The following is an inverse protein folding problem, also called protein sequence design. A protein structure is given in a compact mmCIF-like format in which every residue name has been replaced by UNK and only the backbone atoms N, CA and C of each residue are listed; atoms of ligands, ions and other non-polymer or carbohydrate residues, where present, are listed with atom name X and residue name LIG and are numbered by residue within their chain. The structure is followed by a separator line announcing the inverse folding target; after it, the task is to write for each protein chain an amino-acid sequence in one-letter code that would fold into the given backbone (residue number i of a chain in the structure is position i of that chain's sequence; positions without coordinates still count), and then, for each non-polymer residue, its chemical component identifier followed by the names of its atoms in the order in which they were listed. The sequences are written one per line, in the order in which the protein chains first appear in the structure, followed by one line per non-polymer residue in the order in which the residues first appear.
data_IF_122019467788
#
_entry.id   IF_122019467788
#
_cell.length_a   1.000
_cell.length_b   1.000
_cell.length_c   1.000
_cell.angle_alpha   90.00
_cell.angle_beta   90.00
_cell.angle_gamma   90.00
#
_symmetry.space_group_name_H-M   'P 1'
#
loop_
_entity.id
_entity.type
_entity.pdbx_description
1 polymer ?
#
# COMPACT_ATOMS: atom_id res chain seq x y z
N UNK A 1 -16.42 12.15 15.67
CA UNK A 1 -16.25 13.20 14.05
C UNK A 1 -16.37 11.80 12.92
N UNK A 2 -16.50 12.28 12.14
CA UNK A 2 -16.96 10.92 10.63
C UNK A 2 -15.30 11.14 10.12
N UNK A 3 -15.12 10.25 9.91
CA UNK A 3 -13.44 9.87 9.03
C UNK A 3 -13.45 10.30 8.07
N UNK A 4 -12.89 10.79 7.64
CA UNK A 4 -12.32 11.49 6.12
C UNK A 4 -11.44 10.73 5.86
N UNK A 5 -11.52 10.05 4.75
CA UNK A 5 -10.07 9.93 4.05
C UNK A 5 -10.01 10.25 2.44
N UNK A 6 -8.59 9.94 1.78
CA UNK A 6 -8.75 10.03 0.65
C UNK A 6 -7.99 9.14 -0.33
N UNK A 7 -8.35 9.07 -1.78
CA UNK A 7 -8.17 8.17 -2.92
C UNK A 7 -7.37 8.93 -3.89
N UNK A 8 -6.30 9.35 -4.17
CA UNK A 8 -5.44 9.38 -4.89
C UNK A 8 -5.64 8.86 -6.58
N UNK A 9 -5.85 9.85 -7.47
CA UNK A 9 -6.29 9.12 -8.67
C UNK A 9 -5.11 9.98 -9.62
N UNK A 10 -4.01 9.14 -10.00
CA UNK A 10 -3.17 9.36 -11.55
C UNK A 10 -3.49 9.02 -12.81
N UNK A 11 -3.17 9.68 -13.78
CA UNK A 11 -3.35 9.35 -15.04
C UNK A 11 -2.82 7.61 -14.96
N UNK A 12 -3.47 6.61 -15.52
CA UNK A 12 -3.02 5.32 -15.45
C UNK A 12 -3.58 4.62 -14.54
N UNK A 13 -3.50 5.14 -13.17
CA UNK A 13 -4.28 4.35 -12.12
C UNK A 13 -5.61 3.71 -12.70
N UNK A 14 -5.73 2.46 -11.99
CA UNK A 14 -7.13 1.71 -12.61
C UNK A 14 -7.69 0.99 -11.46
N UNK A 15 -7.16 0.98 -9.92
CA UNK A 15 -7.66 0.37 -8.89
C UNK A 15 -8.32 1.65 -7.72
N UNK A 16 -8.19 2.49 -8.10
CA UNK A 16 -8.35 3.95 -7.88
C UNK A 16 -10.19 3.93 -7.29
N UNK A 17 -10.70 2.90 -8.16
CA UNK A 17 -12.23 2.65 -8.01
C UNK A 17 -12.25 1.67 -7.19
N UNK A 18 -11.48 0.52 -7.10
CA UNK A 18 -11.54 -0.29 -6.26
C UNK A 18 -11.14 -0.63 -4.61
N UNK A 19 -9.91 0.46 -4.63
CA UNK A 19 -9.76 1.17 -3.19
C UNK A 19 -10.61 2.40 -2.59
N UNK A 20 -11.56 2.84 -3.78
CA UNK A 20 -12.54 3.51 -2.78
C UNK A 20 -13.79 3.14 -2.39
N UNK A 21 -13.78 2.14 -3.13
CA UNK A 21 -15.05 1.04 -2.53
C UNK A 21 -14.81 0.35 -1.60
N UNK A 22 -13.27 -0.27 -1.49
CA UNK A 22 -12.94 -1.14 -0.45
C UNK A 22 -13.19 0.26 1.08
N UNK A 23 -12.90 0.89 1.05
CA UNK A 23 -12.22 2.24 2.06
C UNK A 23 -14.19 2.60 2.70
N UNK A 24 -14.75 2.99 1.19
CA UNK A 24 -16.55 3.17 2.14
C UNK A 24 -17.22 2.05 2.50
N UNK A 25 -16.43 0.59 1.95
CA UNK A 25 -17.49 -0.37 2.59
C UNK A 25 -17.23 -0.72 4.03
N UNK A 26 -15.97 -0.15 4.46
CA UNK A 26 -15.44 -0.46 5.86
C UNK A 26 -15.83 0.62 6.63
N UNK A 27 -15.60 2.00 6.70
CA UNK A 27 -15.73 3.14 7.12
C UNK A 27 -17.42 3.48 7.14
N UNK A 28 -17.98 3.01 6.12
CA UNK A 28 -19.45 3.48 6.02
C UNK A 28 -19.64 4.96 5.27
N UNK A 29 -17.96 5.77 5.13
CA UNK A 29 -18.19 6.82 4.11
C UNK A 29 -17.50 7.29 3.06
N UNK A 30 -18.12 7.82 1.92
CA UNK A 30 -17.54 7.63 0.62
C UNK A 30 -16.30 8.78 0.70
N UNK A 31 -14.46 7.80 0.06
CA UNK A 31 -13.61 8.91 0.13
C UNK A 31 -13.74 10.07 -0.57
N UNK A 32 -12.85 11.45 -0.39
CA UNK A 32 -12.65 12.26 -1.03
C UNK A 32 -11.67 11.64 -2.00
N UNK A 33 -12.01 11.98 -4.10
CA UNK A 33 -11.17 11.56 -5.15
C UNK A 33 -10.32 12.83 -4.77
N UNK A 34 -9.04 12.21 -5.29
CA UNK A 34 -8.40 13.60 -4.99
C UNK A 34 -7.20 13.69 -6.25
N UNK A 35 -7.33 14.78 -7.13
CA UNK A 35 -6.57 14.52 -8.51
C UNK A 35 -4.99 14.69 -8.69
N UNK A 36 -4.67 14.05 -9.23
CA UNK A 36 -2.78 14.24 -9.06
C UNK A 36 -1.92 15.33 -9.28
N UNK A 37 -2.40 15.99 -9.86
CA UNK A 37 -2.61 17.52 -10.57
C UNK A 37 -2.77 18.14 -9.80
N UNK A 38 -3.33 18.16 -8.09
CA UNK A 38 -3.84 19.06 -7.27
C UNK A 38 -2.93 19.47 -6.09
N UNK A 39 -2.42 20.95 -6.22
CA UNK A 39 -1.89 21.31 -5.05
C UNK A 39 -1.39 20.45 -3.83
N UNK A 40 -2.89 21.14 -3.27
CA UNK A 40 -2.89 20.73 -1.85
C UNK A 40 -4.13 19.46 -1.57
N UNK A 41 -4.23 18.99 -0.80
CA UNK A 41 -4.95 18.01 0.09
C UNK A 41 -6.35 18.26 0.42
N UNK A 42 -6.93 17.87 0.43
CA UNK A 42 -8.40 18.39 1.57
C UNK A 42 -7.83 18.43 3.08
N UNK A 43 -8.49 19.41 3.83
CA UNK A 43 -8.30 19.88 5.02
C UNK A 43 -8.70 18.63 5.74
N UNK A 44 -8.42 17.86 7.11
CA UNK A 44 -8.42 17.16 7.73
C UNK A 44 -8.91 15.48 7.51
N UNK A 45 -8.08 15.16 6.84
CA UNK A 45 -7.97 13.86 6.47
C UNK A 45 -7.26 13.35 7.55
N UNK A 46 -7.82 12.06 7.93
CA UNK A 46 -7.40 10.97 8.98
C UNK A 46 -6.66 9.68 8.03
N UNK A 47 -6.66 9.62 6.92
CA UNK A 47 -6.32 8.95 5.95
C UNK A 47 -6.11 8.94 4.62
N UNK A 48 -4.50 8.65 3.92
CA UNK A 48 -4.77 8.56 2.47
C UNK A 48 -3.83 7.46 1.52
N UNK A 49 -4.73 6.99 0.55
CA UNK A 49 -4.89 5.66 -0.04
C UNK A 49 -4.19 6.35 -1.65
N UNK A 50 -2.81 5.64 -1.60
CA UNK A 50 -2.16 6.00 -3.00
C UNK A 50 -2.60 4.38 -3.44
N UNK A 51 -3.28 4.12 -4.86
CA UNK A 51 -4.02 2.92 -5.27
C UNK A 51 -3.21 2.56 -6.86
N UNK A 52 -3.38 1.41 -6.79
CA UNK A 52 -2.82 0.41 -8.09
C UNK A 52 -3.05 0.96 -9.05
N UNK A 53 -2.59 0.23 -10.08
CA UNK A 53 -2.55 0.46 -11.73
C UNK A 53 -1.22 0.31 -12.64
N UNK A 54 -1.13 1.64 -13.53
CA UNK A 54 0.22 1.53 -14.59
C UNK A 54 -0.40 3.14 -14.39
N UNK A 55 0.46 3.94 -13.44
CA UNK A 55 0.35 5.28 -13.31
C UNK A 55 1.54 5.53 -14.47
N UNK A 56 1.07 6.96 -15.20
CA UNK A 56 1.54 6.79 -16.84
C UNK A 56 2.10 5.86 -17.47
N UNK A 57 1.54 4.53 -17.50
CA UNK A 57 1.66 3.28 -18.26
C UNK A 57 3.13 2.97 -18.02
N UNK A 58 3.93 3.32 -16.81
CA UNK A 58 5.21 3.12 -16.11
C UNK A 58 5.98 3.14 -16.95
N UNK A 59 5.91 3.84 -18.32
CA UNK A 59 6.99 4.43 -19.35
C UNK A 59 8.00 4.63 -19.50
N UNK A 60 8.52 5.13 -18.14
CA UNK A 60 9.87 5.49 -17.33
C UNK A 60 10.73 4.64 -16.46
N UNK A 61 9.76 4.32 -15.54
CA UNK A 61 9.85 3.54 -14.65
C UNK A 61 8.25 3.12 -13.63
N UNK A 62 7.93 2.25 -13.25
CA UNK A 62 6.99 1.96 -12.53
C UNK A 62 6.69 3.28 -11.35
N UNK A 63 5.60 3.78 -11.18
CA UNK A 63 5.49 5.00 -10.10
C UNK A 63 6.57 6.44 -9.94
N UNK A 64 7.10 5.97 -11.06
CA UNK A 64 7.88 7.30 -11.15
C UNK A 64 7.90 8.37 -11.54
N UNK A 65 7.04 8.75 -12.50
CA UNK A 65 6.47 9.81 -12.72
C UNK A 65 5.46 10.26 -12.11
N UNK A 66 4.81 9.54 -11.39
CA UNK A 66 3.16 9.76 -10.42
C UNK A 66 3.82 9.98 -9.18
N UNK A 67 5.09 9.69 -8.88
CA UNK A 67 5.64 10.21 -7.58
C UNK A 67 6.21 11.61 -7.30
N UNK A 68 6.10 12.45 -8.81
CA UNK A 68 6.38 13.88 -9.13
C UNK A 68 5.42 14.54 -9.34
N UNK A 69 4.11 14.16 -9.49
CA UNK A 69 3.19 14.77 -9.23
C UNK A 69 2.63 15.76 -8.24
N UNK A 70 1.97 16.72 -8.35
CA UNK A 70 1.90 18.23 -7.61
C UNK A 70 1.71 17.75 -6.28
N UNK A 71 0.42 16.95 -6.00
CA UNK A 71 -0.15 16.33 -5.01
C UNK A 71 0.63 15.24 -4.08
N UNK A 72 1.88 15.27 -4.47
CA UNK A 72 2.51 14.08 -3.87
C UNK A 72 3.21 15.01 -2.61
N UNK A 73 3.68 16.39 -3.08
CA UNK A 73 4.04 17.20 -2.11
C UNK A 73 3.25 17.08 -0.78
N UNK A 74 2.12 17.55 -1.29
CA UNK A 74 1.33 17.89 -0.20
C UNK A 74 0.81 16.21 0.46
N UNK A 75 1.06 14.62 0.29
CA UNK A 75 0.75 13.75 0.79
C UNK A 75 1.94 13.22 1.49
N UNK A 76 3.76 13.79 0.93
CA UNK A 76 4.61 13.62 1.85
C UNK A 76 4.76 14.39 2.86
N UNK A 77 4.20 15.91 2.98
CA UNK A 77 3.88 16.91 3.95
C UNK A 77 2.92 16.12 4.90
N UNK A 78 1.63 15.68 4.11
CA UNK A 78 0.76 14.66 5.47
C UNK A 78 1.61 13.81 6.34
N UNK A 79 1.75 12.67 5.77
CA UNK A 79 2.60 11.56 5.92
C UNK A 79 4.04 11.66 7.59
N UNK A 80 5.04 13.11 6.65
CA UNK A 80 5.29 13.65 7.80
C UNK A 80 5.01 14.27 9.07
N UNK A 81 3.53 14.76 9.50
CA UNK A 81 2.76 15.16 10.41
C UNK A 81 2.47 13.70 11.23
N UNK A 82 2.34 12.99 10.92
CA UNK A 82 1.68 11.45 11.13
C UNK A 82 0.50 11.05 10.23
N UNK A 83 0.15 11.62 9.31
CA UNK A 83 -1.12 10.82 8.29
C UNK A 83 -0.96 10.05 8.23
N UNK A 84 -1.78 8.53 8.44
CA UNK A 84 -1.43 7.51 7.70
C UNK A 84 -1.76 7.52 5.79
N UNK A 85 -0.67 7.06 5.48
CA UNK A 85 -0.53 6.28 4.01
C UNK A 85 -0.09 4.87 3.94
N UNK A 86 -1.57 4.92 2.90
CA UNK A 86 -1.24 3.17 2.54
C UNK A 86 -1.03 3.11 0.91
N UNK A 87 -0.14 2.44 0.59
CA UNK A 87 0.55 2.64 -1.24
C UNK A 87 0.10 1.10 -1.19
N UNK A 88 -1.03 1.11 -2.60
CA UNK A 88 -0.97 -0.35 -2.66
C UNK A 88 -0.12 -0.59 -4.58
N UNK A 89 0.15 -1.95 -4.45
CA UNK A 89 0.57 -2.01 -6.06
C UNK A 89 1.71 -0.67 -6.56
N UNK A 90 1.23 -0.23 -7.53
CA UNK A 90 1.42 0.75 -8.08
C UNK A 90 1.71 2.40 -6.93
N UNK A 91 0.52 2.21 -6.07
CA UNK A 91 1.11 3.21 -4.84
C UNK A 91 2.15 2.78 -4.30
N UNK A 92 3.03 1.50 -3.67
CA UNK A 92 4.03 1.30 -3.25
C UNK A 92 5.12 1.61 -3.91
N UNK A 93 4.88 1.42 -5.53
CA UNK A 93 5.98 1.94 -5.84
C UNK A 93 6.45 3.64 -6.08
N UNK A 94 5.25 4.23 -6.48
CA UNK A 94 5.00 5.83 -6.08
C UNK A 94 5.54 5.97 -4.48
N UNK A 95 5.37 5.42 -3.63
CA UNK A 95 5.58 5.76 -2.19
C UNK A 95 7.69 5.20 -1.82
N UNK A 96 8.21 4.27 -2.41
CA UNK A 96 9.47 4.27 -2.90
C UNK A 96 10.19 5.44 -3.39
N UNK A 97 9.49 5.75 -4.96
CA UNK A 97 10.27 6.68 -5.77
C UNK A 97 9.74 8.02 -4.95
N UNK A 98 8.91 8.53 -4.07
CA UNK A 98 8.62 9.80 -3.19
C UNK A 98 9.82 9.81 -2.11
N UNK A 99 10.32 8.05 -1.71
CA UNK A 99 11.44 8.42 -0.70
C UNK A 99 10.68 8.31 0.94
N UNK A 100 9.41 8.03 0.36
CA UNK A 100 8.16 7.82 1.75
C UNK A 100 8.56 6.42 2.45
N UNK A 101 8.87 5.34 1.56
CA UNK A 101 9.59 4.38 2.03
C UNK A 101 10.65 3.85 1.60
N UNK A 102 11.70 3.31 1.83
CA UNK A 102 12.80 2.86 1.78
C UNK A 102 12.90 1.48 0.75
N UNK A 103 13.72 1.66 -0.36
CA UNK A 103 14.15 0.60 -1.22
C UNK A 103 13.48 0.84 -2.69
N UNK A 104 13.25 0.10 -3.89
CA UNK A 104 12.93 -0.02 -4.67
C UNK A 104 12.16 -1.51 -5.21
N UNK A 105 10.84 -0.87 -6.43
CA UNK A 105 10.67 -2.38 -7.12
C UNK A 105 10.95 -2.20 -8.18
N UNK A 106 11.17 -3.62 -8.67
CA UNK A 106 12.07 -3.94 -9.76
C UNK A 106 11.16 -4.70 -10.89
N UNK A 107 11.50 -4.90 -11.82
CA UNK A 107 10.76 -6.45 -12.46
C UNK A 107 11.17 -7.67 -11.96
N UNK A 108 10.03 -8.36 -12.26
CA UNK A 108 9.32 -9.48 -11.70
C UNK A 108 11.05 -10.63 -11.74
N UNK A 109 11.48 -11.39 -11.01
CA UNK A 109 12.52 -12.38 -11.17
C UNK A 109 12.16 -12.96 -12.68
N UNK A 110 11.01 -13.47 -13.14
CA UNK A 110 10.75 -14.08 -14.14
C UNK A 110 10.35 -13.38 -15.40
N UNK A 111 10.36 -12.27 -15.71
CA UNK A 111 10.00 -11.43 -16.71
C UNK A 111 8.80 -11.40 -16.87
N UNK A 112 7.20 -11.96 -15.82
CA UNK A 112 5.92 -11.51 -16.43
C UNK A 112 5.13 -11.07 -15.53
N UNK A 113 4.18 -10.67 -15.92
CA UNK A 113 2.93 -10.14 -15.54
C UNK A 113 2.82 -11.38 -14.37
N UNK A 114 2.51 -10.86 -13.15
CA UNK A 114 1.84 -12.09 -12.37
C UNK A 114 0.46 -12.11 -11.98
N UNK A 115 -0.78 -13.19 -12.12
CA UNK A 115 -2.12 -12.27 -11.89
C UNK A 115 -2.54 -13.59 -10.92
N UNK A 116 -2.31 -13.51 -9.92
CA UNK A 116 -3.20 -14.79 -9.02
C UNK A 116 -3.39 -14.57 -7.55
N UNK A 117 -3.89 -15.31 -6.83
CA UNK A 117 -3.91 -15.15 -5.17
C UNK A 117 -2.76 -15.84 -5.03
N UNK A 118 -2.04 -14.99 -3.70
CA UNK A 118 -0.97 -15.88 -3.10
C UNK A 118 -0.99 -15.58 -1.65
N UNK A 119 0.14 -16.65 -0.78
CA UNK A 119 -0.18 -16.76 0.60
C UNK A 119 0.79 -15.38 0.83
N UNK A 120 0.46 -14.64 1.81
CA UNK A 120 1.08 -13.87 2.54
C UNK A 120 1.08 -14.35 3.63
N UNK A 121 2.13 -14.33 4.64
CA UNK A 121 2.50 -14.62 6.19
C UNK A 121 2.62 -13.04 6.76
N UNK A 122 1.95 -12.49 7.60
CA UNK A 122 1.68 -11.27 8.38
C UNK A 122 3.25 -11.44 9.43
N UNK A 123 4.26 -10.53 9.00
CA UNK A 123 5.21 -11.05 9.96
C UNK A 123 5.44 -9.65 11.14
N UNK A 124 4.43 -8.67 10.90
CA UNK A 124 4.22 -7.33 12.04
C UNK A 124 3.17 -7.31 12.28
N UNK A 125 1.93 -7.63 13.24
CA UNK A 125 1.09 -7.11 13.46
C UNK A 125 0.39 -6.44 14.78
N UNK A 126 1.47 -5.68 15.09
CA UNK A 126 1.50 -4.85 15.97
C UNK A 126 1.33 -3.18 15.36
N UNK A 127 1.17 -3.18 13.86
CA UNK A 127 1.20 -1.81 13.20
C UNK A 127 -0.44 -1.45 13.10
N UNK A 128 -0.40 0.23 13.12
CA UNK A 128 -2.01 0.61 12.77
C UNK A 128 -2.05 -0.24 11.50
N UNK A 129 -2.03 -0.39 10.17
CA UNK A 129 -2.16 -1.48 9.43
C UNK A 129 -2.99 -2.70 9.89
N UNK A 130 -1.95 -3.20 10.63
CA UNK A 130 -2.03 -4.88 10.53
C UNK A 130 -2.26 -5.44 11.96
N UNK A 131 -2.79 -4.49 13.07
CA UNK A 131 -3.42 -4.86 13.91
C UNK A 131 -4.48 -6.09 14.36
N UNK A 132 -5.29 -6.13 13.52
CA UNK A 132 -6.44 -6.79 13.32
C UNK A 132 -6.14 -8.23 12.68
N UNK A 133 -4.86 -8.24 12.48
CA UNK A 133 -4.30 -10.06 12.27
C UNK A 133 -3.64 -10.27 13.50
N UNK A 134 -3.08 -12.26 13.33
CA UNK A 134 -2.24 -12.21 14.23
C UNK A 134 -0.64 -12.33 13.56
N UNK A 135 0.24 -12.23 14.43
CA UNK A 135 1.78 -12.75 14.19
C UNK A 135 1.82 -13.86 13.73
N UNK A 136 2.16 -14.26 11.93
CA UNK A 136 2.49 -15.62 11.68
C UNK A 136 1.31 -15.75 11.01
N UNK A 137 0.00 -15.05 10.99
CA UNK A 137 -1.37 -15.55 9.97
C UNK A 137 -0.89 -15.86 8.70
N UNK A 138 -1.28 -16.86 8.19
CA UNK A 138 -1.29 -17.10 6.71
C UNK A 138 -2.52 -16.08 6.05
N UNK A 139 -2.85 -15.60 5.24
CA UNK A 139 -3.58 -14.72 4.66
C UNK A 139 -3.50 -14.71 3.14
N UNK A 140 -4.62 -14.89 2.52
CA UNK A 140 -4.72 -14.77 0.62
C UNK A 140 -5.08 -13.48 0.11
N UNK A 141 -4.21 -13.16 -0.36
CA UNK A 141 -4.94 -12.10 -1.24
C UNK A 141 -4.38 -11.57 -2.74
N UNK A 142 -4.54 -11.69 -3.72
CA UNK A 142 -4.45 -11.21 -4.87
C UNK A 142 -3.21 -10.25 -5.25
N UNK A 143 -2.43 -10.98 -6.13
CA UNK A 143 -1.53 -10.20 -6.64
C UNK A 143 -1.71 -9.78 -8.53
N UNK A 144 -1.27 -8.26 -8.34
CA UNK A 144 -1.36 -8.00 -10.32
C UNK A 144 -0.02 -7.34 -10.35
N UNK A 145 0.85 -7.39 -10.83
CA UNK A 145 2.29 -7.01 -11.21
C UNK A 145 3.53 -7.40 -11.83
N UNK A 146 4.33 -6.49 -12.74
CA UNK A 146 5.25 -7.10 -13.54
C UNK A 146 6.22 -6.35 -12.87
N UNK A 147 6.26 -5.61 -11.80
CA UNK A 147 7.72 -4.65 -11.74
C UNK A 147 7.23 -4.84 -9.80
N UNK A 148 6.82 -5.82 -8.88
CA UNK A 148 6.81 -6.14 -7.93
C UNK A 148 8.13 -6.68 -7.05
N UNK A 149 9.08 -6.61 -7.45
CA UNK A 149 9.83 -7.30 -6.75
C UNK A 149 11.30 -6.30 -5.68
N UNK A 150 10.27 -6.68 -4.85
CA UNK A 150 11.00 -5.44 -3.70
C UNK A 150 12.67 -5.67 -3.68
N UNK A 151 13.51 -4.35 -3.18
CA UNK A 151 15.01 -4.50 -3.45
C UNK A 151 15.16 -4.17 -2.91
N UNK A 152 16.62 -4.09 -1.75
CA UNK A 152 17.17 -2.99 -1.24
C UNK A 152 18.18 -3.51 -0.94
N UNK A 153 19.55 -2.52 -0.08
CA UNK A 153 20.67 -3.17 0.37
C UNK A 153 20.38 -4.18 1.35
N UNK A 154 21.73 -4.79 1.90
CA UNK A 154 21.43 -5.50 2.77
C UNK A 154 21.49 -4.77 4.24
N UNK A 155 22.29 -3.94 4.30
CA UNK A 155 21.96 -2.57 5.58
C UNK A 155 20.60 -2.16 5.78
N UNK A 156 19.55 -1.76 4.56
CA UNK A 156 18.29 -1.56 4.61
C UNK A 156 17.66 -2.40 5.33
N UNK A 157 18.03 -4.00 4.70
CA UNK A 157 16.60 -5.11 4.90
C UNK A 157 17.23 -5.28 6.69
N UNK A 158 18.04 -5.77 6.86
CA UNK A 158 18.33 -5.61 8.46
C UNK A 158 17.62 -4.57 8.98
N UNK A 159 18.02 -3.61 8.89
CA UNK A 159 17.07 -2.12 10.06
C UNK A 159 15.70 -2.88 9.07
N UNK A 160 14.92 -2.80 8.02
CA UNK A 160 14.07 -3.26 8.30
C UNK A 160 12.82 -4.43 9.32
N UNK A 161 13.70 -5.62 9.03
CA UNK A 161 13.64 -6.43 9.91
C UNK A 161 13.92 -6.37 11.51
N UNK A 162 14.77 -5.69 12.01
CA UNK A 162 15.22 -5.48 13.14
C UNK A 162 14.35 -4.46 14.08
N UNK A 163 13.95 -3.46 13.17
CA UNK A 163 13.11 -2.56 13.41
C UNK A 163 11.10 -3.26 13.49
N UNK A 164 11.41 -4.33 12.89
CA UNK A 164 10.01 -4.81 12.89
C UNK A 164 9.42 -4.62 11.70
N UNK A 165 9.69 -3.65 10.98
CA UNK A 165 8.90 -2.76 9.77
C UNK A 165 8.48 -3.63 8.28
N UNK A 166 9.03 -4.47 8.54
CA UNK A 166 8.37 -6.11 7.80
C UNK A 166 6.88 -6.06 7.85
N UNK A 167 5.68 -5.58 7.31
CA UNK A 167 4.55 -5.76 7.07
C UNK A 167 4.00 -7.81 7.31
N UNK A 168 4.39 -7.51 5.84
CA UNK A 168 3.99 -9.11 4.94
C UNK A 168 5.63 -9.66 4.20
N UNK A 169 5.25 -10.47 4.25
CA UNK A 169 6.02 -11.70 3.51
C UNK A 169 5.12 -12.84 2.61
N UNK A 170 5.91 -12.83 1.15
CA UNK A 170 5.06 -13.92 0.65
C UNK A 170 5.30 -15.15 1.41
N UNK A 171 4.67 -15.85 1.26
CA UNK A 171 4.70 -17.36 1.70
C UNK A 171 4.98 -18.51 1.06
N UNK A 172 5.78 -18.06 -0.43
CA UNK A 172 6.26 -18.79 -1.69
C UNK A 172 6.75 -17.74 -2.97
N UNK A 173 7.71 -18.49 -3.51
CA UNK A 173 8.35 -17.28 -4.46
C UNK A 173 6.74 -16.98 -5.33
N UNK A 174 7.26 -15.59 -5.57
CA UNK A 174 6.02 -15.16 -6.88
C UNK A 174 7.15 -14.20 -7.29
N UNK A 175 7.90 -13.25 -7.28
CA UNK A 175 8.50 -12.24 -8.13
C UNK A 175 9.79 -11.99 -7.78
N UNK A 176 10.59 -12.51 -7.00
CA UNK A 176 11.97 -12.66 -6.21
C UNK A 176 12.40 -11.51 -5.44
N UNK A 177 11.06 -11.01 -4.94
CA UNK A 177 11.19 -10.07 -3.51
C UNK A 177 12.28 -10.29 -2.71
N UNK A 178 13.01 -9.61 -2.50
CA UNK A 178 14.34 -9.33 -1.15
C UNK A 178 13.81 -10.02 0.34
N UNK A 179 14.49 -11.16 0.30
CA UNK A 179 13.56 -11.77 2.00
C UNK A 179 12.26 -12.26 2.12
N UNK A 180 11.71 -12.22 0.89
CA UNK A 180 10.03 -12.80 0.27
C UNK A 180 9.21 -11.08 1.09
N UNK A 181 10.31 -9.96 0.79
CA UNK A 181 8.95 -9.03 1.32
C UNK A 181 7.64 -8.90 0.38
N UNK A 182 6.34 -8.94 0.76
CA UNK A 182 5.62 -8.14 0.17
C UNK A 182 4.93 -6.80 0.62
N UNK A 183 5.26 -6.31 1.57
CA UNK A 183 4.89 -5.09 2.54
C UNK A 183 5.60 -4.62 3.43
N UNK A 184 6.00 -3.18 3.77
CA UNK A 184 7.07 -2.16 5.04
C UNK A 184 6.52 -1.23 4.72
N UNK A 185 6.78 -0.98 6.03
CA UNK A 185 6.38 0.50 7.17
C UNK A 185 7.85 1.41 6.99
N UNK A 186 7.23 2.79 6.84
CA UNK A 186 8.10 3.93 7.05
C UNK A 186 8.53 3.42 8.51
N UNK A 187 9.89 4.40 9.33
CA UNK A 187 10.01 4.71 10.60
C UNK A 187 8.78 4.93 11.83
N UNK A 188 8.43 5.59 11.19
CA UNK A 188 7.06 6.36 12.19
C UNK A 188 6.31 5.67 12.13
N UNK A 189 5.63 4.16 11.57
CA UNK A 189 4.99 3.13 11.51
C UNK A 189 3.60 3.70 10.51
N UNK A 190 3.93 4.94 10.25
CA UNK A 190 2.15 5.63 9.89
C UNK A 190 1.93 5.30 8.32
N UNK A 191 3.03 4.71 7.06
CA UNK A 191 2.76 4.31 6.10
C UNK A 191 3.32 3.09 5.58
N UNK A 192 2.23 2.63 5.10
CA UNK A 192 2.38 1.18 4.59
C UNK A 192 2.33 0.98 2.99
N UNK A 193 3.42 0.51 2.30
CA UNK A 193 3.64 -0.14 0.76
C UNK A 193 3.32 -1.33 0.73
N UNK A 194 2.60 -2.06 -0.06
CA UNK A 194 2.43 -3.28 -0.52
C UNK A 194 2.51 -3.74 -1.75
N UNK A 195 2.73 -4.77 -2.34
CA UNK A 195 2.26 -5.07 -4.13
C UNK A 195 1.26 -6.01 -3.63
N UNK A 196 0.90 -6.98 -2.84
CA UNK A 196 -1.10 -7.70 -3.04
C UNK A 196 -1.85 -6.58 -3.18
N UNK A 197 -3.08 -6.68 -3.48
CA UNK A 197 -4.18 -5.64 -3.33
C UNK A 197 -5.14 -6.20 -2.55
N UNK A 198 -5.25 -5.60 -1.49
CA UNK A 198 -5.90 -5.50 -0.25
C UNK A 198 -7.66 -5.27 -0.49
N UNK A 199 -7.65 -4.38 -1.42
CA UNK A 199 -8.42 -3.66 -1.61
C UNK A 199 -9.80 -4.98 -2.75
N UNK A 200 -8.96 -6.08 -3.00
CA UNK A 200 -9.89 -6.43 -4.03
C UNK A 200 -10.35 -8.14 -3.21
N UNK A 201 -9.69 -8.18 -1.92
CA UNK A 201 -10.54 -8.76 -0.62
C UNK A 201 -11.03 -8.54 0.37
N UNK A 202 -12.16 -8.06 -0.11
CA UNK A 202 -12.99 -7.01 1.04
C UNK A 202 -14.08 -7.85 1.41
N UNK A 203 -14.59 -8.90 0.14
CA UNK A 203 -15.81 -9.43 -0.05
C UNK A 203 -15.73 -11.24 -0.18
N UNK A 204 -16.38 -11.41 0.36
CA UNK A 204 -16.40 -13.45 -0.12
C UNK A 204 -17.07 -12.93 -1.69
N UNK A 205 -17.74 -12.49 -2.22
CA UNK A 205 -17.61 -12.97 -3.65
C UNK A 205 -16.62 -12.23 -4.31
N UNK A 206 -15.70 -11.60 -3.68
CA UNK A 206 -14.60 -11.61 -4.55
C UNK A 206 -13.57 -12.35 -4.30
N UNK A 207 -13.75 -13.51 -4.09
CA UNK A 207 -12.30 -14.63 -3.71
C UNK A 207 -12.07 -14.20 -2.27
N UNK A 208 -12.24 -13.83 -1.07
CA UNK A 208 -12.32 -13.73 -0.14
C UNK A 208 -12.34 -12.09 0.74
N UNK A 209 -12.07 -12.01 2.25
CA UNK A 209 -12.08 -11.30 2.51
C UNK A 209 -10.96 -10.76 4.05
N UNK A 210 -9.90 -11.78 3.53
CA UNK A 210 -8.57 -11.25 4.73
C UNK A 210 -8.26 -10.10 3.97
N UNK A 211 -8.04 -9.10 3.03
CA UNK A 211 -7.65 -7.66 3.08
C UNK A 211 -8.44 -6.98 3.71
N UNK A 212 -9.66 -7.32 4.19
CA UNK A 212 -11.16 -6.41 4.69
C UNK A 212 -9.71 -6.02 5.97
N UNK A 213 -9.78 -6.92 6.79
CA UNK A 213 -8.69 -6.21 8.55
C UNK A 213 -7.91 -5.68 8.04
N UNK A 214 -7.10 -5.25 6.99
CA UNK A 214 -6.39 -4.32 7.26
C UNK A 214 -6.58 -2.69 6.82
N UNK A 215 -7.71 -2.71 6.42
CA UNK A 215 -8.78 -1.29 6.25
C UNK A 215 -9.15 -1.36 8.13
N UNK A 216 -10.11 -2.10 8.68
CA UNK A 216 -10.61 -2.22 9.68
C UNK A 216 -9.70 -1.53 10.67
N UNK A 217 -8.71 -2.42 10.62
CA UNK A 217 -7.78 -2.28 11.62
C UNK A 217 -7.02 -0.51 11.89
N UNK A 218 -6.58 -0.40 10.39
CA UNK A 218 -6.31 0.93 10.23
C UNK A 218 -7.45 1.97 10.66
N UNK A 219 -9.07 2.16 10.70
CA UNK A 219 -10.20 2.53 10.75
C UNK A 219 -9.98 2.77 12.42
N UNK A 220 -9.95 1.54 12.57
CA UNK A 220 -10.04 1.22 14.58
C UNK A 220 -9.14 1.89 15.40
N UNK A 221 -7.75 2.27 14.46
CA UNK A 221 -6.62 2.83 15.57
C UNK A 221 -7.15 4.68 14.86
N UNK A 222 -8.05 4.93 14.23
CA UNK A 222 -8.33 6.47 13.83
C UNK A 222 -9.53 7.21 14.68
N UNK A 223 -10.48 5.89 14.96
CA UNK A 223 -11.21 6.27 15.65
C UNK A 223 -10.96 6.07 17.32
N UNK A 224 -10.25 5.50 17.49
CA UNK A 224 -9.76 4.90 18.85
C UNK A 224 -8.83 6.10 19.37
N UNK A 225 -8.17 6.88 18.51
CA UNK A 225 -6.86 8.28 19.43
C UNK A 225 -7.65 9.51 19.21
#
# INVERSE_FOLDING_TARGET
MTFCCAVVTFPGSNCDRDMAVALEKVSGTAPLRVWHGDADLPEGLDFIALPGGFSYGDYLRCGAIASRSPIMRAVVEAANRGVPVLGVCNGFQVLTESGLLPGALLRNSVIRFVCRDVKLRVENAQSLFTSGYEAGQEILIPVAHHDGNYFADEATLDRLEGEGRVAFRYAEDVNGSSRQIAGVLNGAGNVLGMMPHPERAIEATHGGTDGRALFESAMKALVGA
#
